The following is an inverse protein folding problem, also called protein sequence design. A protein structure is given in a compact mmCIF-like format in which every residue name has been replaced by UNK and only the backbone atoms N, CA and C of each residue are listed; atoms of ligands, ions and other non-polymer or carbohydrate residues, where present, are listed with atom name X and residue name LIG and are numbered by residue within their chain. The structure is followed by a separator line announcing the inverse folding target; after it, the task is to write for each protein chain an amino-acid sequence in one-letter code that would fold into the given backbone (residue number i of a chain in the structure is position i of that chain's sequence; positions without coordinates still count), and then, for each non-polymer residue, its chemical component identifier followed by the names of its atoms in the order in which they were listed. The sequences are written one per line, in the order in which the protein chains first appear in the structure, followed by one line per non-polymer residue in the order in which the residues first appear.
data_IF_129015141861
#
_entry.id   IF_129015141861
#
_cell.length_a   1.000
_cell.length_b   1.000
_cell.length_c   1.000
_cell.angle_alpha   90.00
_cell.angle_beta   90.00
_cell.angle_gamma   90.00
#
_symmetry.space_group_name_H-M   'P 1'
#
loop_
_entity.id
_entity.type
_entity.pdbx_description
1 polymer ?
#
# COMPACT_ATOMS: atom_id res chain seq x y z
N UNK A 1 3.06 10.86 -14.88
CA UNK A 1 2.26 10.09 -14.58
C UNK A 1 1.20 11.48 -14.32
N UNK A 2 -0.23 11.59 -15.21
CA UNK A 2 -0.69 12.69 -14.89
C UNK A 2 -1.59 13.20 -12.99
N UNK A 3 -0.68 14.15 -12.49
CA UNK A 3 -0.98 14.16 -11.10
C UNK A 3 -2.68 13.96 -10.79
N UNK A 4 -3.59 14.51 -11.85
CA UNK A 4 -4.53 14.11 -11.36
C UNK A 4 -4.99 12.40 -11.24
N UNK A 5 -4.52 11.28 -12.12
CA UNK A 5 -4.85 10.51 -12.09
C UNK A 5 -3.89 9.78 -10.80
N UNK A 6 -3.15 10.12 -9.86
CA UNK A 6 -2.50 9.13 -9.17
C UNK A 6 -3.20 10.08 -7.80
N UNK A 7 -4.00 11.24 -7.44
CA UNK A 7 -5.00 11.77 -7.19
C UNK A 7 -5.95 10.91 -6.60
N UNK A 8 -6.71 10.52 -8.02
CA UNK A 8 -8.08 9.56 -7.61
C UNK A 8 -7.28 7.88 -7.30
N UNK A 9 -6.36 7.48 -7.33
CA UNK A 9 -5.79 6.09 -7.06
C UNK A 9 -5.99 6.17 -5.46
N UNK A 10 -4.64 7.15 -4.89
CA UNK A 10 -4.87 7.29 -3.49
C UNK A 10 -6.12 7.55 -2.74
N UNK A 11 -7.07 8.25 -3.61
CA UNK A 11 -8.08 8.82 -2.52
C UNK A 11 -9.24 7.36 -2.43
N UNK A 12 -8.84 5.96 -3.56
CA UNK A 12 -9.57 4.97 -3.54
C UNK A 12 -8.86 4.32 -2.28
N UNK A 13 -7.50 4.46 -2.36
CA UNK A 13 -6.92 3.82 -1.28
C UNK A 13 -7.20 4.43 0.20
N UNK A 14 -7.55 5.38 0.43
CA UNK A 14 -7.46 6.15 1.60
C UNK A 14 -9.35 5.48 2.37
N UNK A 15 -10.20 5.26 0.77
CA UNK A 15 -11.37 4.45 1.11
C UNK A 15 -11.32 2.91 1.63
N UNK A 16 -10.66 1.92 1.13
CA UNK A 16 -9.58 0.86 1.34
C UNK A 16 -9.51 0.75 2.65
N UNK A 17 -8.30 2.38 3.27
CA UNK A 17 -8.25 2.35 4.31
C UNK A 17 -8.78 2.74 5.75
N UNK A 18 -10.00 3.47 5.78
CA UNK A 18 -11.00 3.64 6.40
C UNK A 18 -11.67 2.73 6.78
N UNK A 19 -11.91 1.78 5.56
CA UNK A 19 -12.98 0.63 5.88
C UNK A 19 -12.23 -0.53 6.77
N UNK A 20 -11.32 -0.76 6.38
CA UNK A 20 -10.80 -2.12 6.68
C UNK A 20 -9.50 -1.99 8.05
N UNK A 21 -10.23 -2.65 8.78
CA UNK A 21 -9.57 -2.81 10.22
C UNK A 21 -8.22 -3.58 10.32
N UNK A 22 -7.20 -2.93 10.73
CA UNK A 22 -5.48 -3.68 10.52
C UNK A 22 -4.55 -3.30 9.54
N UNK A 23 -5.08 -1.94 8.40
CA UNK A 23 -4.21 -1.00 8.17
C UNK A 23 -3.32 -0.32 8.65
N UNK A 24 -2.19 0.11 8.64
CA UNK A 24 -1.34 0.94 9.99
C UNK A 24 -1.11 2.17 8.63
N UNK A 25 -0.35 3.50 9.16
CA UNK A 25 0.16 4.09 8.31
C UNK A 25 1.35 3.11 7.60
N UNK A 26 1.76 3.30 8.11
CA UNK A 26 3.48 1.95 7.31
C UNK A 26 2.45 1.49 6.23
N UNK A 27 1.50 0.32 6.25
CA UNK A 27 0.85 -0.18 5.30
C UNK A 27 0.13 0.51 4.52
N UNK A 28 -0.15 1.22 4.51
CA UNK A 28 -0.35 3.12 3.94
C UNK A 28 0.46 3.22 2.64
N UNK A 29 1.76 4.24 3.34
CA UNK A 29 2.91 4.35 2.83
C UNK A 29 3.38 3.45 1.61
N UNK A 30 3.42 2.17 2.33
CA UNK A 30 3.89 1.10 1.27
C UNK A 30 2.77 0.75 0.37
N UNK A 31 1.96 1.00 -0.03
CA UNK A 31 1.07 0.42 -0.67
C UNK A 31 1.36 1.58 -1.69
N UNK A 32 0.86 2.88 -1.56
CA UNK A 32 1.38 4.18 -1.90
C UNK A 32 2.96 4.37 -3.00
N UNK A 33 3.69 3.82 -2.34
CA UNK A 33 5.08 3.52 -2.92
C UNK A 33 5.07 2.39 -4.00
N UNK A 34 4.57 1.58 -3.26
CA UNK A 34 4.12 0.02 -4.69
C UNK A 34 3.38 1.34 -6.08
N UNK A 35 2.31 1.53 -5.81
CA UNK A 35 1.46 2.28 -6.62
C UNK A 35 2.45 2.83 -7.20
N UNK A 36 3.45 4.24 -6.82
CA UNK A 36 3.93 4.87 -7.38
C UNK A 36 4.93 4.09 -8.68
N UNK A 37 5.12 3.54 -7.96
CA UNK A 37 6.79 2.50 -8.63
C UNK A 37 5.96 1.86 -10.04
N UNK A 38 5.20 1.45 -9.52
CA UNK A 38 4.39 0.32 -10.64
C UNK A 38 3.69 1.46 -12.01
N UNK A 39 3.15 2.59 -11.50
CA UNK A 39 3.08 3.76 -12.58
C UNK A 39 4.14 3.80 -13.63
N UNK A 40 5.35 4.01 -12.65
CA UNK A 40 6.41 4.73 -12.97
C UNK A 40 6.75 4.02 -14.21
N UNK A 41 6.21 2.62 -14.09
CA UNK A 41 7.54 1.57 -14.97
C UNK A 41 6.11 1.41 -16.39
N UNK A 42 4.73 1.65 -15.90
CA UNK A 42 3.99 1.36 -16.95
C UNK A 42 3.45 1.89 -18.02
N UNK A 43 3.99 3.11 -17.91
CA UNK A 43 3.89 4.31 -18.79
C UNK A 43 2.84 4.58 -20.10
N UNK A 44 1.92 3.56 -19.42
CA UNK A 44 0.41 3.55 -20.56
C UNK A 44 -1.04 4.42 -19.81
N UNK A 45 -1.74 4.75 -20.65
CA UNK A 45 -2.87 5.34 -20.02
C UNK A 45 -3.36 4.35 -19.40
N UNK A 46 -4.04 4.27 -18.42
CA UNK A 46 -4.54 4.06 -17.21
C UNK A 46 -5.61 4.28 -17.32
N UNK A 47 -6.79 3.32 -17.02
CA UNK A 47 -7.90 4.01 -17.11
C UNK A 47 -9.11 4.08 -15.42
N UNK A 48 -10.10 4.72 -15.87
CA UNK A 48 -10.58 4.70 -14.39
C UNK A 48 -10.71 3.52 -13.60
N UNK A 49 -11.07 2.49 -14.49
CA UNK A 49 -11.31 0.99 -13.64
C UNK A 49 -10.36 0.64 -13.55
N UNK A 50 -9.14 0.76 -14.26
CA UNK A 50 -7.84 0.34 -13.71
C UNK A 50 -7.16 0.86 -12.71
N UNK A 51 -7.38 2.18 -12.40
CA UNK A 51 -7.30 2.93 -11.39
C UNK A 51 -7.58 2.38 -10.03
N UNK A 52 -9.10 1.97 -10.04
CA UNK A 52 -9.54 1.36 -9.27
C UNK A 52 -8.73 -0.36 -8.68
N UNK A 53 -8.75 -1.40 -10.07
CA UNK A 53 -7.79 -2.35 -10.01
C UNK A 53 -6.40 -2.29 -8.80
N UNK A 54 -6.02 -1.25 -9.77
CA UNK A 54 -4.16 -0.89 -9.09
C UNK A 54 -4.28 -0.39 -7.28
N UNK A 55 -5.34 0.41 -6.84
CA UNK A 55 -5.47 0.93 -5.96
C UNK A 55 -5.40 0.18 -5.21
N UNK A 56 -6.78 -0.85 -4.95
CA UNK A 56 -7.01 -2.29 -4.28
C UNK A 56 -5.59 -3.02 -4.06
N UNK A 57 -5.14 -3.37 -5.66
CA UNK A 57 -4.39 -4.44 -5.20
C UNK A 57 -2.70 -4.03 -4.34
N UNK A 58 -2.80 -2.66 -4.63
CA UNK A 58 -1.45 -1.94 -3.52
C UNK A 58 -1.81 -2.10 -2.36
N UNK A 59 -3.07 -1.66 -1.79
CA UNK A 59 -3.69 -2.15 -0.86
C UNK A 59 -3.44 -3.45 0.13
N UNK A 60 -3.76 -4.45 -0.58
CA UNK A 60 -4.02 -6.00 -0.76
C UNK A 60 -2.71 -6.30 -0.75
N UNK A 61 -1.59 -6.00 -1.50
CA UNK A 61 0.33 -6.09 -1.13
C UNK A 61 0.62 -5.92 -0.33
N UNK A 62 0.32 -4.73 -0.19
CA UNK A 62 1.29 -4.18 1.30
C UNK A 62 0.26 -4.69 2.78
N UNK A 63 -0.57 -5.12 2.45
CA UNK A 63 -0.91 -5.62 3.80
C UNK A 63 -0.70 -6.93 3.70
N UNK A 64 -0.53 -8.00 2.88
CA UNK A 64 0.49 -9.05 2.82
C UNK A 64 1.63 -9.05 3.59
N UNK A 65 2.58 -7.89 3.50
CA UNK A 65 3.34 -7.80 3.52
C UNK A 65 4.18 -7.58 5.13
N UNK A 66 3.02 -6.51 5.86
CA UNK A 66 3.23 -5.31 6.58
C UNK A 66 2.26 -6.51 7.82
N UNK A 67 1.12 -7.03 7.23
CA UNK A 67 0.15 -7.62 8.50
C UNK A 67 -0.04 -9.13 7.84
N UNK A 68 0.13 -9.93 9.19
CA UNK A 68 -0.51 -11.49 8.47
C UNK A 68 -1.46 -11.66 9.17
N UNK A 69 -2.43 -10.84 9.33
CA UNK A 69 -3.78 -10.86 9.75
C UNK A 69 -4.99 -10.73 8.59
N UNK A 70 -4.00 -10.17 7.70
CA UNK A 70 -4.74 -9.86 6.24
C UNK A 70 -4.92 -11.09 5.29
N UNK A 71 -6.11 -11.41 5.20
CA UNK A 71 -5.97 -12.61 4.12
C UNK A 71 -7.39 -12.48 3.40
N UNK A 72 -7.07 -11.97 2.19
CA UNK A 72 -8.06 -11.99 1.17
C UNK A 72 -8.72 -12.84 0.65
N UNK A 73 -9.01 -13.95 1.75
CA UNK A 73 -10.13 -15.25 1.51
C UNK A 73 -11.23 -14.88 2.26
N UNK A 74 -10.62 -14.44 3.50
CA UNK A 74 -11.54 -14.07 4.36
C UNK A 74 -12.54 -12.68 3.66
N UNK A 75 -11.65 -11.51 3.05
CA UNK A 75 -12.37 -10.16 3.81
C UNK A 75 -12.22 -10.00 1.62
N UNK A 76 -12.92 -11.22 1.59
CA UNK A 76 -12.79 -10.76 -0.99
C UNK A 76 -14.56 -10.28 -0.73
N UNK A 77 -15.39 -10.69 -0.16
CA UNK A 77 -16.56 -10.28 -0.37
C UNK A 77 -17.07 -8.70 0.24
N UNK A 78 -16.39 -8.44 1.14
CA UNK A 78 -16.55 -7.08 1.98
C UNK A 78 -15.26 -6.45 0.99
N UNK A 79 -14.08 -6.82 0.59
CA UNK A 79 -13.20 -5.66 0.00
C UNK A 79 -14.35 -5.28 -2.02
N UNK A 80 -15.19 -6.61 -2.85
CA UNK A 80 -16.05 -6.26 -3.55
C UNK A 80 -16.93 -5.57 -3.02
N UNK A 81 -17.45 -5.39 -2.18
CA UNK A 81 -18.51 -4.73 -1.59
C UNK A 81 -18.42 -3.20 -1.61
N UNK A 82 -17.62 -2.88 -1.14
CA UNK A 82 -17.02 -1.70 -0.83
C UNK A 82 -15.63 -0.83 -2.30
N UNK A 83 -15.12 -1.70 -2.88
CA UNK A 83 -14.35 -1.11 -3.53
C UNK A 83 -14.80 -1.44 -5.29
N UNK A 84 -16.23 -2.27 -5.40
CA UNK A 84 -16.97 -2.85 -6.93
C UNK A 84 -15.34 -3.56 -7.44
N UNK A 85 -14.14 -4.13 -6.62
CA UNK A 85 -13.45 -4.92 -7.77
C UNK A 85 -13.21 -6.19 -7.39
N UNK A 86 -13.53 -7.36 -8.06
CA UNK A 86 -13.47 -8.63 -8.50
C UNK A 86 -12.10 -9.61 -7.42
N UNK A 87 -12.80 -10.48 -6.76
CA UNK A 87 -11.26 -11.10 -6.36
C UNK A 87 -9.68 -11.42 -7.45
N UNK A 88 -10.97 -11.68 -8.51
CA UNK A 88 -10.12 -12.50 -9.72
C UNK A 88 -9.60 -11.41 -10.40
N UNK A 89 -9.71 -9.86 -10.17
CA UNK A 89 -8.92 -8.46 -10.97
C UNK A 89 -7.78 -8.53 -10.02
N UNK A 90 -7.79 -8.87 -8.42
CA UNK A 90 -7.09 -8.01 -7.67
C UNK A 90 -5.78 -9.38 -7.86
N UNK A 91 -6.33 -10.77 -8.01
CA UNK A 91 -4.90 -11.65 -8.25
C UNK A 91 -4.64 -11.21 -9.41
N UNK A 92 -4.93 -10.51 -10.52
CA UNK A 92 -4.34 -10.79 -12.06
C UNK A 92 -3.59 -9.91 -11.99
N UNK A 93 -3.63 -8.48 -11.28
CA UNK A 93 -3.66 -7.44 -11.11
C UNK A 93 -2.09 -8.16 -9.92
N UNK A 94 -2.36 -8.78 -8.96
CA UNK A 94 -0.65 -8.80 -8.00
C UNK A 94 0.26 -9.70 -8.76
N UNK A 95 0.06 -10.55 -9.65
CA UNK A 95 0.53 -11.19 -10.32
C UNK A 95 1.65 -10.01 -11.36
N UNK A 96 0.64 -9.06 -11.66
CA UNK A 96 1.10 -8.16 -12.84
C UNK A 96 2.10 -7.39 -12.01
N UNK A 97 1.75 -6.53 -10.91
CA UNK A 97 2.59 -5.52 -9.79
C UNK A 97 3.61 -6.20 -9.48
N UNK A 98 3.63 -7.26 -9.20
CA UNK A 98 4.83 -8.19 -8.42
C UNK A 98 6.13 -8.12 -9.32
N UNK A 99 5.10 -8.93 -10.83
CA UNK A 99 6.30 -8.93 -12.11
C UNK A 99 6.97 -7.76 -11.92
N UNK A 100 6.40 -6.53 -12.03
CA UNK A 100 6.89 -5.11 -12.19
C UNK A 100 7.79 -5.01 -11.50
N UNK A 101 7.65 -4.75 -10.62
CA UNK A 101 8.59 -4.31 -9.54
C UNK A 101 9.50 -5.27 -8.74
N UNK A 102 9.69 -6.60 -9.66
CA UNK A 102 10.70 -7.63 -9.41
C UNK A 102 10.92 -8.24 -7.92
N UNK A 103 9.48 -8.38 -7.03
CA UNK A 103 9.31 -8.27 -6.01
C UNK A 103 10.19 -7.45 -4.87
N UNK A 104 10.33 -6.11 -5.21
CA UNK A 104 10.46 -5.72 -4.66
C UNK A 104 9.76 -4.19 -3.47
N UNK A 105 9.13 -5.24 -2.84
CA UNK A 105 8.19 -4.90 -1.82
C UNK A 105 8.27 -3.83 -0.55
N UNK A 106 9.10 -4.26 -0.24
CA UNK A 106 9.87 -3.17 1.02
C UNK A 106 10.92 -2.11 0.62
N UNK A 107 10.69 -0.77 1.52
CA UNK A 107 11.72 0.08 1.48
C UNK A 107 11.55 0.49 3.56
N UNK A 108 12.60 0.98 3.72
CA UNK A 108 12.13 1.99 4.69
C UNK A 108 11.27 3.11 4.48
N UNK A 109 10.33 3.29 4.71
CA UNK A 109 9.24 4.50 5.41
C UNK A 109 10.21 5.74 5.74
N UNK A 110 9.24 6.92 5.90
CA UNK A 110 9.63 8.04 6.96
C UNK A 110 9.26 7.60 7.86
N UNK A 111 8.21 6.72 8.37
CA UNK A 111 8.16 6.50 9.57
C UNK A 111 9.00 5.55 10.76
N UNK A 112 9.67 4.70 9.48
CA UNK A 112 11.03 4.20 10.22
C UNK A 112 12.12 5.10 10.36
N UNK A 113 12.74 6.11 9.82
CA UNK A 113 13.16 7.00 9.87
C UNK A 113 12.63 7.78 11.76
N UNK A 114 11.60 8.22 11.76
CA UNK A 114 11.10 8.66 12.89
C UNK A 114 11.32 8.09 14.00
N UNK A 115 11.28 6.57 13.73
CA UNK A 115 11.53 5.65 15.10
C UNK A 115 12.75 5.42 15.54
N UNK A 116 13.82 5.35 14.63
CA UNK A 116 14.98 5.28 14.50
C UNK A 116 15.37 6.67 15.19
N UNK A 117 15.17 7.85 14.74
CA UNK A 117 15.82 9.37 15.35
C UNK A 117 14.82 9.22 17.06
N UNK A 118 13.58 9.12 17.10
CA UNK A 118 12.65 8.54 18.63
C UNK A 118 14.14 7.74 19.41
N UNK A 119 14.44 6.20 19.27
CA UNK A 119 15.28 5.50 19.63
C UNK A 119 16.31 6.46 20.22
N UNK A 120 17.34 6.79 19.20
CA UNK A 120 18.55 7.44 19.25
C UNK A 120 18.57 8.55 20.71
N UNK A 121 17.03 9.33 20.20
CA UNK A 121 17.21 10.60 21.55
C UNK A 121 17.32 10.38 22.52
N UNK A 122 15.84 8.87 22.92
CA UNK A 122 15.95 8.41 24.37
C UNK A 122 17.41 7.60 24.75
N UNK A 123 18.24 6.83 23.87
CA UNK A 123 19.33 6.58 24.57
C UNK A 123 20.32 7.64 24.99
N UNK A 124 20.12 8.81 24.23
CA UNK A 124 21.04 9.85 24.99
C UNK A 124 20.61 10.67 26.32
N UNK A 125 19.21 10.47 26.43
CA UNK A 125 18.59 11.30 27.55
C UNK A 125 19.12 10.32 28.87
N UNK A 126 19.00 8.97 28.53
CA UNK A 126 19.75 7.94 29.41
C UNK A 126 21.19 8.00 30.02
N UNK A 127 21.76 8.36 28.90
CA UNK A 127 23.11 8.30 29.45
C UNK A 127 23.82 9.77 29.25
N UNK A 128 22.85 10.77 30.34
CA UNK A 128 22.91 12.13 30.50
C UNK A 128 22.03 12.54 31.97
N UNK A 129 21.49 11.10 31.88
CA UNK A 129 21.06 11.56 33.77
C UNK A 129 21.08 10.38 34.37
N UNK A 130 21.95 9.22 34.10
CA UNK A 130 23.28 8.03 34.37
C UNK A 130 23.99 8.19 35.15
#
# INVERSE_FOLDING_TARGET
IDGACRARIVNIMCGVFMHFTGFDLVCFQNAVYMMDRYLSHCQKAVTPFQMNQIGVTCCYLAAKVDNLTWNLNNRCHELERVTGVPKEAVLSYEREILKVLEFTLNRPTPYDAVIYYHRIHLMKEVHLYG
#
